data_IF_216882050425
#
_entry.id   IF_216882050425
#
_cell.length_a   1.000
_cell.length_b   1.000
_cell.length_c   1.000
_cell.angle_alpha   90.00
_cell.angle_beta   90.00
_cell.angle_gamma   90.00
#
_symmetry.space_group_name_H-M   'P 1'
#
loop_
_entity.id
_entity.type
_entity.pdbx_description
1 polymer ?
#
# COMPACT_ATOMS: atom_id res chain seq x y z
N UNK A 1 14.56 -19.85 -5.82
CA UNK A 1 14.16 -18.64 -5.18
C UNK A 1 13.07 -18.02 -6.54
N UNK A 2 11.71 -17.84 -5.62
CA UNK A 2 11.12 -17.29 -5.95
C UNK A 2 10.76 -16.15 -6.75
N UNK A 3 11.18 -15.32 -8.10
CA UNK A 3 10.93 -14.25 -8.96
C UNK A 3 9.77 -13.87 -8.41
N UNK A 4 9.35 -12.98 -7.39
CA UNK A 4 7.92 -11.68 -6.96
C UNK A 4 8.56 -10.53 -7.65
N UNK A 5 7.20 -10.64 -8.79
CA UNK A 5 6.73 -9.48 -9.14
C UNK A 5 5.46 -8.70 -8.48
N UNK A 6 5.31 -7.65 -8.70
CA UNK A 6 3.92 -7.46 -8.18
C UNK A 6 2.85 -6.95 -9.65
N UNK A 7 3.27 -8.00 -10.52
CA UNK A 7 2.33 -8.57 -11.63
C UNK A 7 1.96 -9.97 -11.49
N UNK A 8 2.42 -10.71 -10.56
CA UNK A 8 1.97 -11.85 -10.51
C UNK A 8 0.82 -11.96 -9.25
N UNK A 9 -0.37 -12.14 -9.64
CA UNK A 9 -1.34 -12.12 -8.48
C UNK A 9 -1.05 -13.33 -7.26
N UNK A 10 -0.87 -14.07 -7.85
CA UNK A 10 -0.69 -15.30 -7.38
C UNK A 10 0.40 -15.46 -6.26
N UNK A 11 1.95 -15.06 -6.74
CA UNK A 11 2.89 -14.61 -5.44
C UNK A 11 2.42 -13.42 -4.83
N UNK A 12 2.13 -12.54 -5.14
CA UNK A 12 1.39 -11.31 -4.05
C UNK A 12 0.77 -11.89 -3.44
N UNK A 13 -0.69 -12.58 -3.55
CA UNK A 13 -1.35 -13.04 -2.55
C UNK A 13 -0.66 -14.28 -1.62
N UNK A 14 0.23 -14.79 -2.25
CA UNK A 14 1.02 -16.16 -0.73
C UNK A 14 2.01 -14.63 0.08
N UNK A 15 2.08 -13.91 -0.58
CA UNK A 15 3.12 -13.06 0.57
C UNK A 15 2.19 -12.20 1.31
N UNK A 16 0.88 -12.00 0.96
CA UNK A 16 0.23 -11.14 2.17
C UNK A 16 -0.34 -12.29 2.85
N UNK A 17 -0.76 -13.51 2.43
CA UNK A 17 -0.68 -14.46 3.38
C UNK A 17 -0.04 -14.49 4.51
N UNK A 18 1.48 -14.59 3.77
CA UNK A 18 2.43 -14.75 5.17
C UNK A 18 2.64 -13.74 5.68
N UNK A 19 2.49 -12.63 5.44
CA UNK A 19 2.41 -11.23 6.45
C UNK A 19 1.28 -11.63 7.25
N UNK A 20 0.05 -11.87 7.32
CA UNK A 20 -0.75 -12.10 8.11
C UNK A 20 -0.41 -13.35 9.48
N UNK A 21 -0.04 -14.79 8.50
CA UNK A 21 0.58 -15.90 9.65
C UNK A 21 1.48 -15.11 10.35
N UNK A 22 2.21 -13.77 10.06
CA UNK A 22 3.04 -13.52 11.10
C UNK A 22 2.43 -12.71 12.18
N UNK A 23 1.65 -12.22 11.99
CA UNK A 23 1.13 -11.70 13.08
C UNK A 23 1.24 -10.00 12.59
N UNK A 24 0.48 -10.12 11.09
CA UNK A 24 0.31 -8.62 10.48
C UNK A 24 -1.67 -8.49 11.02
N UNK A 25 -1.60 -7.58 12.13
CA UNK A 25 -3.00 -7.51 12.57
C UNK A 25 -3.47 -6.05 11.43
N UNK A 26 -4.95 -6.83 11.38
CA UNK A 26 -5.71 -5.74 10.74
C UNK A 26 -6.97 -5.06 11.55
N UNK A 27 -6.37 -4.89 12.81
CA UNK A 27 -7.63 -4.29 13.87
C UNK A 27 -7.90 -2.85 13.40
N UNK A 28 -9.24 -2.47 13.33
CA UNK A 28 -10.24 -1.19 13.14
C UNK A 28 -9.83 -1.12 11.44
N UNK A 29 -9.81 0.36 11.03
CA UNK A 29 -9.83 0.43 9.11
C UNK A 29 -8.08 0.77 8.86
N UNK A 30 -8.14 -0.32 8.05
CA UNK A 30 -6.62 -0.20 7.15
C UNK A 30 -7.00 0.56 6.28
N UNK A 31 -5.62 1.13 5.32
CA UNK A 31 -5.31 1.73 4.35
C UNK A 31 -4.43 1.09 3.56
N UNK A 32 -4.58 0.32 2.44
CA UNK A 32 -3.98 -0.18 1.45
C UNK A 32 -2.81 0.81 0.82
N UNK A 33 -2.16 1.23 0.65
CA UNK A 33 -0.94 2.20 -0.16
C UNK A 33 -0.27 1.71 -1.04
N UNK A 34 -0.58 1.41 -2.33
CA UNK A 34 0.24 0.66 -2.96
C UNK A 34 0.95 1.75 -4.47
N UNK A 35 2.18 1.63 -4.92
CA UNK A 35 2.45 2.43 -6.10
C UNK A 35 2.00 1.83 -7.54
N UNK A 36 1.64 0.80 -7.54
CA UNK A 36 0.39 -0.11 -8.72
C UNK A 36 0.79 -1.59 -8.83
N UNK A 37 1.04 -2.02 -9.62
CA UNK A 37 0.81 -3.62 -10.56
C UNK A 37 -0.64 -4.26 -10.26
N UNK A 38 -0.90 -5.05 -11.26
CA UNK A 38 -2.54 -5.09 -11.24
C UNK A 38 -2.11 -6.79 -10.39
N UNK A 39 -1.39 -7.34 -10.26
CA UNK A 39 -1.20 -8.77 -9.39
C UNK A 39 -1.36 -8.27 -8.03
N UNK A 40 -1.27 -7.15 -7.93
CA UNK A 40 -1.07 -6.68 -6.19
C UNK A 40 -2.11 -6.39 -6.01
N UNK A 41 -3.29 -5.52 -6.57
CA UNK A 41 -4.23 -4.69 -6.43
C UNK A 41 -5.40 -6.26 -6.53
N UNK A 42 -5.27 -7.30 -7.24
CA UNK A 42 -6.04 -8.18 -7.48
C UNK A 42 -5.41 -8.92 -5.80
N UNK A 43 -4.68 -9.28 -5.35
CA UNK A 43 -4.20 -10.27 -4.24
C UNK A 43 -4.71 -9.38 -3.36
N UNK A 44 -4.50 -7.98 -2.91
CA UNK A 44 -5.12 -7.28 -1.96
C UNK A 44 -6.96 -7.66 -1.93
N UNK A 45 -7.50 -7.61 -3.06
CA UNK A 45 -8.71 -7.74 -2.99
C UNK A 45 -9.37 -9.68 -2.70
N UNK A 46 -8.60 -10.41 -3.70
CA UNK A 46 -8.31 -11.71 -3.10
C UNK A 46 -8.47 -12.21 -1.76
N UNK A 47 -7.51 -11.29 -0.77
CA UNK A 47 -7.33 -11.63 0.57
C UNK A 47 -7.91 -11.03 1.40
N UNK A 48 -8.65 -9.85 1.65
CA UNK A 48 -9.14 -9.35 2.22
C UNK A 48 -10.60 -8.68 2.08
N UNK A 49 -10.80 -8.54 0.37
CA UNK A 49 -12.59 -8.85 0.19
C UNK A 49 -13.06 -6.86 -0.08
N UNK A 50 -13.90 -7.10 0.62
CA UNK A 50 -14.37 -5.58 0.94
C UNK A 50 -13.99 -5.08 1.79
N UNK A 51 -12.76 -5.57 2.78
CA UNK A 51 -12.04 -4.36 3.27
C UNK A 51 -11.07 -3.87 2.79
N UNK A 52 -10.96 -4.10 1.58
CA UNK A 52 -9.75 -3.80 1.24
C UNK A 52 -9.84 -2.38 0.36
N UNK A 53 -9.97 -1.47 1.32
CA UNK A 53 -9.72 -0.03 1.04
C UNK A 53 -8.33 0.36 0.19
N UNK A 54 -8.28 0.55 -1.08
CA UNK A 54 -6.94 0.74 -1.47
C UNK A 54 -6.28 1.94 -2.13
N UNK A 55 -5.85 2.60 -2.07
CA UNK A 55 -5.08 3.90 -2.55
C UNK A 55 -3.86 3.56 -3.25
N UNK A 56 -3.87 4.05 -4.46
CA UNK A 56 -2.22 4.09 -5.38
C UNK A 56 -1.56 5.40 -5.21
N UNK A 57 -0.18 5.01 -4.72
CA UNK A 57 0.64 5.97 -4.33
C UNK A 57 0.88 7.05 -4.86
N UNK A 58 1.00 8.26 -4.50
CA UNK A 58 1.03 9.76 -5.53
C UNK A 58 2.43 9.83 -6.01
N UNK A 59 3.71 9.88 -4.68
CA UNK A 59 4.73 9.83 -5.29
C UNK A 59 5.16 9.23 -5.92
N UNK A 60 5.03 7.48 -5.96
CA UNK A 60 5.66 7.20 -7.51
C UNK A 60 4.77 7.77 -8.89
N UNK A 61 3.59 8.25 -8.62
CA UNK A 61 2.92 8.36 -9.60
C UNK A 61 3.33 9.75 -10.52
N UNK A 62 4.12 10.59 -9.69
CA UNK A 62 4.75 11.66 -10.23
C UNK A 62 6.64 11.93 -10.84
N UNK A 63 6.53 12.21 -12.11
CA UNK A 63 7.99 12.27 -12.52
C UNK A 63 8.84 12.97 -11.62
N UNK A 64 9.61 12.04 -10.95
CA UNK A 64 10.86 13.22 -10.43
C UNK A 64 10.85 12.92 -8.92
N UNK A 65 9.61 12.21 -8.44
CA UNK A 65 9.17 12.17 -6.92
C UNK A 65 9.68 10.94 -6.14
N UNK A 66 9.91 9.79 -7.01
CA UNK A 66 10.47 8.73 -6.43
C UNK A 66 11.43 8.63 -5.95
N UNK A 67 12.82 9.64 -6.46
CA UNK A 67 14.08 9.86 -5.60
C UNK A 67 14.33 9.67 -4.34
N UNK A 68 14.09 8.86 -3.59
CA UNK A 68 14.61 8.41 -2.27
C UNK A 68 14.93 9.69 -1.62
N UNK A 69 13.48 9.98 -0.59
CA UNK A 69 13.31 11.24 0.12
C UNK A 69 11.95 10.29 1.40
N UNK A 70 13.14 10.22 2.42
CA UNK A 70 12.18 10.00 3.37
C UNK A 70 11.00 10.16 3.70
N UNK A 71 9.95 9.25 3.98
CA UNK A 71 8.75 9.16 4.22
C UNK A 71 8.28 10.10 5.27
N UNK A 72 7.96 11.16 5.53
CA UNK A 72 7.90 11.70 6.48
C UNK A 72 6.77 11.32 7.56
N UNK A 73 7.12 10.79 8.14
CA UNK A 73 5.62 9.77 8.72
C UNK A 73 4.84 11.02 9.59
N UNK A 74 3.83 11.34 9.29
CA UNK A 74 2.94 12.05 9.67
C UNK A 74 2.88 12.05 11.45
N UNK A 75 2.56 13.14 12.41
CA UNK A 75 2.67 12.93 13.71
C UNK A 75 1.60 12.24 14.26
N UNK A 76 1.60 11.26 15.12
CA UNK A 76 0.53 9.92 15.47
C UNK A 76 -0.64 11.21 15.64
N UNK A 77 -1.70 10.60 15.55
CA UNK A 77 -3.11 10.96 15.88
C UNK A 77 -3.76 12.07 14.84
N UNK A 78 -3.17 12.41 13.75
CA UNK A 78 -4.14 12.75 12.62
C UNK A 78 -4.47 12.12 11.52
N UNK A 79 -6.21 12.02 11.24
CA UNK A 79 -6.58 11.49 10.65
C UNK A 79 -5.92 12.00 9.44
N UNK A 80 -5.59 10.52 8.55
CA UNK A 80 -5.69 11.41 6.99
C UNK A 80 -6.90 11.25 6.28
N UNK A 81 -7.02 12.77 6.11
CA UNK A 81 -7.96 13.23 5.13
C UNK A 81 -7.30 13.03 3.87
N UNK A 82 -8.15 12.83 2.53
CA UNK A 82 -7.99 13.16 1.15
C UNK A 82 -7.44 14.81 0.59
N UNK A 83 -7.64 15.40 1.95
CA UNK A 83 -6.83 16.43 1.68
C UNK A 83 -5.42 16.86 2.38
N UNK A 84 -5.46 16.05 3.78
CA UNK A 84 -3.99 16.06 4.08
C UNK A 84 -2.86 15.45 3.24
N UNK A 85 -3.32 14.18 2.44
CA UNK A 85 -2.53 13.22 1.28
C UNK A 85 -2.09 14.74 0.41
N UNK A 86 -2.62 15.27 0.16
CA UNK A 86 -2.34 16.40 -1.13
C UNK A 86 -1.15 17.36 -0.64
N UNK A 87 -1.33 17.77 0.42
CA UNK A 87 -0.34 18.82 1.43
C UNK A 87 0.91 17.79 1.85
N UNK A 88 0.84 16.40 2.29
CA UNK A 88 2.31 15.76 2.71
C UNK A 88 3.22 15.20 1.33
N UNK A 89 2.76 16.59 -0.14
CA UNK A 89 3.73 16.00 -1.22
C UNK A 89 3.84 17.59 -1.47
N UNK A 90 3.43 18.13 -1.08
CA UNK A 90 3.93 19.77 -1.79
C UNK A 90 5.09 20.44 -0.41
N UNK A 91 6.22 19.76 -0.18
CA UNK A 91 7.24 20.60 0.09
C UNK A 91 8.49 20.11 -0.76
#
# INVERSE_FOLDING_TARGET
MRLGSTENAVVCTELLQDLLARGLTLDGRVLWVIDGGKGLRKALGDVLGDAAVIQRCQLHSVPGRARSKEVRRPPAGKTFTPASQRQAVAA
#
